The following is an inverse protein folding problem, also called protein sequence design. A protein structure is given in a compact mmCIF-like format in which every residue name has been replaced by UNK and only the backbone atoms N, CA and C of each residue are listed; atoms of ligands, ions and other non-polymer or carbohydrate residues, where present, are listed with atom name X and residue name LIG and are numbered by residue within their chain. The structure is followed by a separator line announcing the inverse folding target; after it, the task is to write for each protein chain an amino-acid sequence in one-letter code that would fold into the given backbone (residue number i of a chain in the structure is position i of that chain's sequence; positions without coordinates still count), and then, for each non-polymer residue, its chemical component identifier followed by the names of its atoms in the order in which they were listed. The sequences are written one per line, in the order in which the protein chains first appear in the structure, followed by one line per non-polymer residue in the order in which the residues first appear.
data_IF_758893744363
#
_entry.id   IF_758893744363
#
_cell.length_a   1.000
_cell.length_b   1.000
_cell.length_c   1.000
_cell.angle_alpha   90.00
_cell.angle_beta   90.00
_cell.angle_gamma   90.00
#
_symmetry.space_group_name_H-M   'P 1'
#
loop_
_entity.id
_entity.type
_entity.pdbx_description
1 polymer ?
#
# COMPACT_ATOMS: atom_id res chain seq x y z
N UNK A 1 0.96 14.15 -28.83
CA UNK A 1 0.60 13.14 -28.78
C UNK A 1 0.39 12.87 -27.36
N UNK A 2 -0.04 11.74 -26.46
CA UNK A 2 0.06 11.40 -25.29
C UNK A 2 1.64 10.80 -25.22
N UNK A 3 2.68 10.63 -24.84
CA UNK A 3 4.03 10.01 -24.61
C UNK A 3 3.46 8.57 -24.48
N UNK A 4 4.01 7.57 -25.07
CA UNK A 4 4.16 6.48 -24.84
C UNK A 4 3.92 6.00 -23.56
N UNK A 5 5.16 6.18 -22.43
CA UNK A 5 5.00 5.89 -20.96
C UNK A 5 3.52 6.33 -20.22
N UNK A 6 2.79 7.70 -20.74
CA UNK A 6 1.48 8.26 -20.31
C UNK A 6 0.47 7.08 -20.09
N UNK A 7 0.42 5.59 -21.13
CA UNK A 7 -0.65 4.55 -21.35
C UNK A 7 -0.12 4.08 -20.15
N UNK A 8 0.67 3.23 -20.45
CA UNK A 8 1.26 2.16 -19.16
C UNK A 8 0.99 3.25 -17.77
N UNK A 9 1.30 4.31 -17.53
CA UNK A 9 0.99 5.03 -16.28
C UNK A 9 -0.32 4.63 -15.78
N UNK A 10 -1.39 5.18 -17.17
CA UNK A 10 -2.87 5.11 -16.91
C UNK A 10 -3.00 3.84 -16.36
N UNK A 11 -2.38 2.46 -16.92
CA UNK A 11 -2.74 0.76 -16.51
C UNK A 11 -2.98 1.03 -15.55
N UNK A 12 -1.39 1.12 -15.03
CA UNK A 12 -0.76 1.14 -13.48
C UNK A 12 -1.89 1.82 -12.57
N UNK A 13 -2.09 2.53 -12.86
CA UNK A 13 -2.40 3.74 -11.81
C UNK A 13 -4.46 3.17 -11.56
N UNK A 14 -5.00 2.85 -12.70
CA UNK A 14 -5.98 1.99 -12.85
C UNK A 14 -6.06 0.79 -12.19
N UNK A 15 -5.48 0.41 -11.89
CA UNK A 15 -5.34 -1.19 -11.66
C UNK A 15 -5.01 -0.86 -10.02
N UNK A 16 -4.11 0.35 -9.33
CA UNK A 16 -3.81 0.55 -8.41
C UNK A 16 -5.15 1.63 -7.76
N UNK A 17 -5.89 2.18 -8.12
CA UNK A 17 -6.79 3.04 -7.36
C UNK A 17 -7.99 2.28 -7.56
N UNK A 18 -8.63 1.70 -8.76
CA UNK A 18 -9.95 1.00 -8.22
C UNK A 18 -9.98 -0.63 -8.86
N UNK A 19 -8.79 -0.98 -9.03
CA UNK A 19 -8.63 -2.94 -9.47
C UNK A 19 -9.12 -3.41 -10.59
N UNK A 20 -9.71 -1.87 -11.42
CA UNK A 20 -10.40 -2.52 -13.33
C UNK A 20 -9.12 -2.51 -14.29
N UNK A 21 -9.57 -2.77 -15.18
CA UNK A 21 -8.64 -2.82 -16.43
C UNK A 21 -9.56 -1.35 -16.56
N UNK A 22 -8.38 -0.44 -17.43
CA UNK A 22 -8.90 1.11 -18.00
C UNK A 22 -10.13 1.04 -18.56
N UNK A 23 -10.32 -0.29 -19.73
CA UNK A 23 -11.54 0.15 -20.67
C UNK A 23 -12.85 0.23 -19.68
N UNK A 24 -12.79 -0.31 -18.47
CA UNK A 24 -14.11 -0.90 -17.81
C UNK A 24 -14.11 0.70 -17.07
N UNK A 25 -13.76 1.83 -16.55
CA UNK A 25 -13.89 2.39 -15.66
C UNK A 25 -14.63 3.55 -16.37
N UNK A 26 -15.17 3.63 -15.23
CA UNK A 26 -16.84 4.88 -15.33
C UNK A 26 -16.18 6.42 -16.22
N UNK A 27 -16.77 7.16 -16.81
CA UNK A 27 -16.64 8.00 -16.75
C UNK A 27 -15.81 9.11 -15.74
N UNK A 28 -16.82 8.95 -14.25
CA UNK A 28 -16.00 9.56 -13.13
C UNK A 28 -14.58 8.95 -12.57
N UNK A 29 -14.62 7.85 -12.94
CA UNK A 29 -13.23 7.01 -12.44
C UNK A 29 -12.05 7.73 -13.36
N UNK A 30 -12.64 7.60 -14.44
CA UNK A 30 -11.56 7.80 -16.18
C UNK A 30 -11.37 9.31 -15.40
N UNK A 31 -11.86 10.29 -14.66
CA UNK A 31 -11.61 11.79 -14.53
C UNK A 31 -10.90 11.68 -13.58
N UNK A 32 -11.14 11.02 -12.83
CA UNK A 32 -10.20 10.86 -11.27
C UNK A 32 -8.97 10.41 -11.66
N UNK A 33 -8.78 9.13 -12.11
CA UNK A 33 -7.27 8.45 -13.00
C UNK A 33 -6.80 9.74 -13.60
N UNK A 34 -7.19 10.34 -14.81
CA UNK A 34 -6.15 11.67 -15.05
C UNK A 34 -5.93 12.46 -14.38
N UNK A 35 -6.29 12.93 -13.23
CA UNK A 35 -6.14 14.11 -12.58
C UNK A 35 -5.01 13.30 -11.87
N UNK A 36 -5.24 12.13 -11.22
CA UNK A 36 -3.86 11.58 -10.38
C UNK A 36 -3.34 11.21 -11.46
N UNK A 37 -2.71 10.84 -12.72
CA UNK A 37 -2.10 10.74 -13.91
C UNK A 37 -1.46 11.86 -14.08
N UNK A 38 -1.99 13.11 -14.35
CA UNK A 38 -1.33 14.32 -14.60
C UNK A 38 -0.32 14.78 -13.45
N UNK A 39 -0.86 14.67 -12.24
CA UNK A 39 -0.12 14.90 -10.86
C UNK A 39 1.38 14.17 -10.58
N UNK A 40 1.12 12.86 -10.89
CA UNK A 40 1.86 11.67 -10.45
C UNK A 40 3.20 12.15 -11.72
N UNK A 41 2.75 12.28 -13.00
CA UNK A 41 3.72 13.06 -14.18
C UNK A 41 4.62 14.10 -13.77
N UNK A 42 3.95 15.11 -13.19
CA UNK A 42 4.20 16.54 -12.54
C UNK A 42 5.61 16.02 -11.27
N UNK A 43 5.32 15.49 -10.19
CA UNK A 43 5.62 14.81 -9.33
C UNK A 43 7.16 13.93 -9.77
N UNK A 44 7.04 13.02 -10.65
CA UNK A 44 7.93 12.19 -11.49
C UNK A 44 9.24 13.35 -11.77
N UNK A 45 8.57 14.16 -12.96
CA UNK A 45 9.22 15.49 -13.58
C UNK A 45 10.40 16.21 -12.68
N UNK A 46 9.92 16.22 -11.60
CA UNK A 46 10.37 17.42 -10.41
C UNK A 46 11.36 16.50 -9.80
N UNK A 47 10.76 15.04 -9.41
CA UNK A 47 11.76 14.18 -8.68
C UNK A 47 13.11 13.68 -9.86
N UNK A 48 13.25 13.78 -10.94
CA UNK A 48 14.14 13.51 -12.04
C UNK A 48 14.82 14.87 -12.33
N UNK A 49 14.24 15.72 -12.45
CA UNK A 49 15.18 17.39 -12.25
C UNK A 49 16.15 17.48 -11.14
N UNK A 50 16.04 16.47 -10.10
CA UNK A 50 16.90 16.90 -8.62
C UNK A 50 18.15 15.95 -9.11
N UNK A 51 19.30 16.47 -8.45
CA UNK A 51 20.78 16.15 -8.83
C UNK A 51 20.93 14.77 -7.41
N UNK A 52 20.21 14.41 -7.29
CA UNK A 52 20.12 12.96 -6.87
C UNK A 52 19.71 11.89 -7.85
N UNK A 53 18.90 12.37 -8.87
CA UNK A 53 18.62 11.61 -9.86
C UNK A 53 19.83 11.24 -10.90
N UNK A 54 20.64 12.42 -11.17
CA UNK A 54 21.84 12.01 -11.75
C UNK A 54 22.52 11.41 -11.13
N UNK A 55 22.75 10.81 -9.78
CA UNK A 55 23.14 10.17 -9.11
C UNK A 55 22.81 8.53 -9.25
N UNK A 56 21.96 8.30 -10.00
CA UNK A 56 21.27 6.70 -9.61
C UNK A 56 21.91 6.45 -11.15
N UNK A 57 22.42 5.32 -11.07
CA UNK A 57 22.86 4.70 -12.51
C UNK A 57 22.43 3.51 -12.20
N UNK A 58 20.80 2.47 -13.25
CA UNK A 58 20.46 1.39 -13.35
C UNK A 58 21.14 0.61 -14.42
N UNK A 59 21.15 -0.36 -14.40
CA UNK A 59 22.21 -1.84 -14.76
C UNK A 59 20.75 -2.15 -15.78
N UNK A 60 21.04 -2.59 -17.21
CA UNK A 60 20.00 -3.13 -18.03
C UNK A 60 19.68 -4.22 -17.71
N UNK A 61 20.09 -5.05 -16.78
CA UNK A 61 19.71 -6.50 -15.94
C UNK A 61 18.88 -6.28 -15.15
N UNK A 62 18.61 -4.77 -14.51
CA UNK A 62 17.54 -4.61 -13.78
C UNK A 62 16.24 -4.59 -14.35
N UNK A 63 16.65 -3.51 -15.29
CA UNK A 63 15.38 -3.25 -16.32
C UNK A 63 14.56 -4.69 -16.90
N UNK A 64 15.84 -4.96 -17.99
CA UNK A 64 15.52 -6.36 -17.97
C UNK A 64 14.34 -7.53 -17.02
N UNK A 65 14.86 -7.50 -15.92
CA UNK A 65 14.27 -8.17 -14.43
C UNK A 65 12.78 -7.75 -14.36
N UNK A 66 12.46 -6.46 -13.98
CA UNK A 66 11.17 -5.62 -13.91
C UNK A 66 10.66 -6.12 -15.22
N UNK A 67 10.77 -5.80 -15.88
CA UNK A 67 10.23 -6.42 -17.87
C UNK A 67 9.56 -7.95 -17.41
N UNK A 68 10.81 -8.72 -17.15
CA UNK A 68 10.34 -10.39 -16.87
C UNK A 68 9.28 -10.51 -15.87
N UNK A 69 9.57 -10.18 -14.74
CA UNK A 69 8.28 -9.81 -13.77
C UNK A 69 6.62 -9.66 -14.07
N UNK A 70 6.75 -8.20 -15.31
CA UNK A 70 5.69 -8.00 -16.06
C UNK A 70 5.32 -9.37 -16.91
N UNK A 71 6.31 -9.48 -17.71
CA UNK A 71 5.82 -10.61 -18.31
C UNK A 71 5.50 -12.05 -17.37
N UNK A 72 5.88 -12.49 -16.78
CA UNK A 72 5.33 -13.86 -15.70
C UNK A 72 4.18 -13.23 -14.97
N UNK A 73 3.26 -12.65 -15.34
CA UNK A 73 1.86 -12.44 -14.94
C UNK A 73 1.08 -12.81 -16.33
N UNK A 74 1.47 -13.21 -17.54
CA UNK A 74 0.91 -13.88 -18.32
C UNK A 74 1.15 -15.33 -18.04
N UNK A 75 0.44 -15.94 -19.46
CA UNK A 75 0.99 -17.45 -19.56
C UNK A 75 1.47 -17.77 -20.28
N UNK A 76 1.32 -17.06 -21.59
CA UNK A 76 2.55 -17.12 -22.23
C UNK A 76 3.19 -15.65 -23.21
N UNK A 77 4.05 -15.88 -23.93
CA UNK A 77 4.39 -14.43 -24.45
C UNK A 77 3.36 -14.08 -25.69
N UNK A 78 3.07 -14.89 -26.29
CA UNK A 78 1.95 -14.45 -27.15
C UNK A 78 -0.12 -13.78 -26.82
N UNK A 79 -0.15 -13.67 -25.93
CA UNK A 79 -1.11 -13.30 -24.39
C UNK A 79 -0.26 -12.32 -24.29
N UNK A 80 0.89 -11.81 -24.07
CA UNK A 80 1.42 -10.89 -23.44
C UNK A 80 1.57 -9.82 -24.79
N UNK A 81 2.32 -10.15 -26.21
CA UNK A 81 2.27 -9.22 -27.19
C UNK A 81 0.53 -9.50 -27.63
N UNK A 82 -0.52 -9.63 -27.23
CA UNK A 82 -1.90 -9.15 -27.86
C UNK A 82 -2.54 -8.76 -27.06
N UNK A 83 -2.17 -8.45 -25.76
CA UNK A 83 -2.35 -7.35 -24.53
C UNK A 83 -2.11 -5.81 -24.70
N UNK A 84 -0.31 -6.09 -24.69
CA UNK A 84 -0.04 -4.78 -25.26
C UNK A 84 -0.51 -4.07 -26.68
N UNK A 85 -0.53 -5.15 -27.45
CA UNK A 85 -1.64 -4.48 -29.26
C UNK A 85 -2.95 -3.59 -28.75
N UNK A 86 -3.71 -5.01 -27.76
CA UNK A 86 -5.00 -4.06 -27.45
C UNK A 86 -4.69 -3.00 -26.61
N UNK A 87 -3.92 -2.41 -25.62
CA UNK A 87 -3.69 -1.40 -25.39
C UNK A 87 -3.23 -0.63 -26.01
N UNK A 88 -2.68 -0.81 -27.33
CA UNK A 88 -1.84 0.33 -28.01
C UNK A 88 -0.31 0.82 -27.64
N UNK A 89 0.27 -0.06 -26.76
CA UNK A 89 1.53 -0.06 -26.02
C UNK A 89 2.66 -0.93 -26.79
N UNK A 90 3.83 -0.54 -27.54
CA UNK A 90 4.86 -0.96 -27.50
C UNK A 90 5.84 -1.13 -26.71
N UNK A 91 6.35 -2.78 -26.87
CA UNK A 91 7.57 -2.99 -26.11
C UNK A 91 8.70 -2.06 -26.23
N UNK A 92 9.08 -1.40 -26.74
CA UNK A 92 10.00 0.02 -26.53
C UNK A 92 9.61 1.03 -25.87
N UNK A 93 7.98 1.32 -25.91
CA UNK A 93 7.68 2.13 -24.65
C UNK A 93 7.64 1.95 -23.78
N UNK A 94 7.04 0.59 -23.65
CA UNK A 94 6.95 -0.14 -21.48
C UNK A 94 8.53 -0.04 -21.24
N UNK A 95 9.33 -0.46 -22.29
CA UNK A 95 10.19 -0.32 -21.24
C UNK A 95 10.96 0.88 -21.33
N UNK A 96 11.02 2.18 -21.72
CA UNK A 96 11.15 3.88 -21.09
C UNK A 96 10.28 3.84 -20.28
N UNK A 97 9.31 3.53 -19.84
CA UNK A 97 7.97 3.64 -18.87
C UNK A 97 8.59 2.95 -17.76
N UNK A 98 8.86 2.34 -17.58
CA UNK A 98 9.49 1.19 -16.71
C UNK A 98 11.15 1.11 -15.92
N UNK A 99 11.94 1.98 -17.07
CA UNK A 99 12.91 2.47 -16.49
C UNK A 99 12.85 3.47 -15.71
N UNK A 100 12.38 4.57 -16.46
CA UNK A 100 11.63 5.62 -15.92
C UNK A 100 10.81 5.83 -14.52
N UNK A 101 9.91 4.86 -13.91
CA UNK A 101 9.65 4.61 -12.87
C UNK A 101 10.68 4.16 -11.86
N UNK A 102 12.07 2.60 -12.67
CA UNK A 102 12.62 2.56 -11.51
C UNK A 102 13.61 3.63 -11.31
N UNK A 103 13.85 4.52 -12.11
CA UNK A 103 14.79 5.54 -11.64
C UNK A 103 14.29 6.43 -10.63
N UNK A 104 12.67 6.95 -10.64
CA UNK A 104 12.39 7.85 -9.82
C UNK A 104 12.46 6.80 -7.86
N UNK A 105 11.99 5.55 -8.56
CA UNK A 105 12.13 4.64 -7.41
C UNK A 105 13.56 4.80 -6.47
N UNK A 106 14.42 4.16 -7.44
CA UNK A 106 16.02 4.07 -7.00
C UNK A 106 16.22 5.90 -6.19
N UNK A 107 15.78 6.67 -6.93
CA UNK A 107 16.06 8.18 -6.44
C UNK A 107 15.12 8.52 -4.91
N UNK A 108 14.35 7.93 -4.84
CA UNK A 108 13.35 8.18 -3.89
C UNK A 108 14.25 7.30 -2.35
N UNK A 109 14.84 5.88 -3.12
CA UNK A 109 14.83 5.25 -2.02
C UNK A 109 16.53 6.11 -1.56
N UNK A 110 17.27 6.17 -2.21
CA UNK A 110 18.11 6.89 -2.23
C UNK A 110 18.47 8.29 -0.78
N UNK A 111 17.29 8.75 -1.38
CA UNK A 111 16.88 9.82 -0.38
C UNK A 111 16.45 9.39 1.00
N UNK A 112 15.94 8.57 0.59
CA UNK A 112 15.35 7.53 2.49
C UNK A 112 16.51 7.35 3.00
N UNK A 113 17.45 6.35 2.17
CA UNK A 113 18.67 6.00 3.09
C UNK A 113 19.71 7.30 3.26
N UNK A 114 19.44 8.53 2.98
CA UNK A 114 20.07 9.87 3.62
C UNK A 114 19.30 10.05 4.96
N UNK A 115 18.25 9.65 4.85
CA UNK A 115 17.29 10.15 6.22
C UNK A 115 18.02 9.90 7.72
N UNK A 116 17.57 10.52 8.75
CA UNK A 116 18.07 10.41 9.89
C UNK A 116 17.90 9.12 10.50
N UNK A 117 17.96 8.15 11.29
CA UNK A 117 17.40 7.13 11.92
C UNK A 117 16.29 7.61 12.42
N UNK A 118 15.81 6.74 12.78
CA UNK A 118 14.13 7.08 14.00
C UNK A 118 14.27 6.73 15.18
N UNK A 119 14.70 7.32 16.19
CA UNK A 119 14.78 6.84 17.55
C UNK A 119 13.38 6.62 18.30
N UNK A 120 13.93 5.45 19.18
CA UNK A 120 12.64 5.01 19.69
C UNK A 120 11.83 5.99 20.33
N UNK A 121 12.64 7.44 21.23
CA UNK A 121 11.65 8.56 21.53
C UNK A 121 10.72 8.86 20.47
N UNK A 122 11.06 9.24 19.25
CA UNK A 122 10.61 9.89 18.09
C UNK A 122 9.45 8.78 18.03
N UNK A 123 9.29 7.90 17.79
CA UNK A 123 8.21 6.89 17.95
C UNK A 123 7.26 6.78 18.68
N UNK A 124 7.67 6.81 20.11
CA UNK A 124 6.43 7.19 21.49
C UNK A 124 5.94 8.91 21.10
N UNK A 125 6.72 9.86 20.71
CA UNK A 125 6.35 11.02 20.66
C UNK A 125 5.04 10.91 19.24
N UNK A 126 5.27 10.50 18.45
CA UNK A 126 4.54 10.18 17.48
C UNK A 126 3.26 9.55 17.68
N UNK A 127 3.17 8.34 18.38
CA UNK A 127 2.36 7.67 18.83
C UNK A 127 1.45 8.54 19.42
N UNK A 128 1.63 9.37 20.67
CA UNK A 128 0.93 10.50 21.53
C UNK A 128 0.17 11.37 20.96
N UNK A 129 1.05 12.14 20.02
CA UNK A 129 0.87 13.02 18.95
C UNK A 129 -0.47 12.53 18.27
N UNK A 130 -0.50 10.83 17.91
CA UNK A 130 -1.28 10.72 16.61
C UNK A 130 -2.27 9.30 17.41
N UNK A 131 -2.50 9.45 18.67
CA UNK A 131 -3.08 8.23 18.94
C UNK A 131 -4.66 8.09 18.74
N UNK A 132 -5.25 8.73 18.00
CA UNK A 132 -6.75 9.04 17.38
C UNK A 132 -6.47 7.73 16.31
N UNK A 133 -5.12 8.24 15.17
CA UNK A 133 -5.35 7.05 14.31
C UNK A 133 -4.82 5.44 14.41
N UNK A 134 -4.65 5.69 15.80
CA UNK A 134 -4.36 4.16 16.05
C UNK A 134 -6.09 3.67 17.10
N UNK A 135 -6.52 3.87 17.22
CA UNK A 135 -7.64 3.62 17.96
C UNK A 135 -8.82 2.79 16.66
N UNK A 136 -8.50 1.50 16.83
CA UNK A 136 -9.73 0.50 16.18
C UNK A 136 -10.61 0.23 16.84
N UNK A 137 -11.97 0.85 15.97
CA UNK A 137 -13.43 0.27 16.50
C UNK A 137 -13.27 -1.63 16.86
N UNK A 138 -14.26 -1.85 17.54
CA UNK A 138 -14.64 -2.83 17.34
C UNK A 138 -15.06 -3.94 16.70
N UNK A 139 -13.41 -4.66 15.25
CA UNK A 139 -14.01 -5.06 14.30
C UNK A 139 -15.00 -6.53 14.26
N UNK A 140 -14.75 -7.21 15.27
CA UNK A 140 -15.15 -8.58 15.30
C UNK A 140 -15.48 -9.24 16.69
N UNK A 141 -16.87 -9.88 16.77
CA UNK A 141 -17.21 -10.36 18.08
C UNK A 141 -16.75 -12.00 17.72
N UNK A 142 -15.64 -12.50 18.61
CA UNK A 142 -14.94 -14.04 18.46
C UNK A 142 -15.77 -14.85 19.34
N UNK A 143 -16.25 -15.80 18.93
CA UNK A 143 -16.88 -17.16 19.95
C UNK A 143 -15.79 -17.96 19.80
N UNK A 144 -14.75 -18.41 21.26
CA UNK A 144 -14.30 -19.31 21.19
C UNK A 144 -14.48 -20.39 21.48
N UNK A 145 -13.91 -21.70 21.22
CA UNK A 145 -14.83 -23.06 22.11
C UNK A 145 -12.71 -23.85 22.35
N UNK A 146 -12.88 -23.56 24.03
CA UNK A 146 -11.87 -24.47 24.38
C UNK A 146 -12.35 -25.53 24.11
N UNK A 147 -11.01 -26.66 24.18
CA UNK A 147 -11.30 -27.79 23.98
C UNK A 147 -9.99 -28.66 25.16
N UNK A 148 -10.09 -29.06 26.17
CA UNK A 148 -9.20 -29.43 27.09
C UNK A 148 -8.60 -31.24 26.89
N UNK A 149 -7.96 -31.18 25.95
CA UNK A 149 -7.37 -32.84 25.93
C UNK A 149 -6.77 -33.17 27.41
N UNK A 150 -7.51 -34.08 28.07
CA UNK A 150 -7.00 -34.72 29.01
C UNK A 150 -5.98 -35.95 29.24
N UNK A 151 -4.88 -35.81 29.28
CA UNK A 151 -4.29 -36.90 29.00
C UNK A 151 -4.32 -38.35 29.43
N UNK A 152 -5.31 -38.45 30.43
CA UNK A 152 -5.50 -39.30 31.52
C UNK A 152 -6.52 -40.21 31.16
N UNK A 153 -7.60 -39.87 29.58
CA UNK A 153 -8.35 -40.75 29.53
C UNK A 153 -7.83 -41.46 27.92
N UNK A 154 -7.32 -42.82 28.26
CA UNK A 154 -7.40 -43.88 27.15
C UNK A 154 -8.79 -44.15 26.71
N UNK A 155 -8.74 -44.44 25.51
CA UNK A 155 -9.27 -44.65 24.04
C UNK A 155 -10.53 -44.86 24.69
N UNK A 156 -11.65 -43.99 24.60
CA UNK A 156 -13.04 -44.33 23.90
C UNK A 156 -13.55 -42.92 23.44
N UNK A 157 -13.92 -42.55 22.39
CA UNK A 157 -14.54 -41.14 22.40
C UNK A 157 -16.06 -41.70 22.42
N UNK A 158 -17.37 -41.57 23.41
CA UNK A 158 -18.50 -41.65 23.06
C UNK A 158 -18.63 -40.06 23.05
N UNK A 159 -19.26 -39.21 22.57
CA UNK A 159 -19.48 -37.61 22.50
C UNK A 159 -21.37 -38.28 23.05
N UNK A 160 -21.03 -37.83 24.64
CA UNK A 160 -22.48 -37.21 25.01
C UNK A 160 -22.66 -36.20 25.10
N UNK A 161 -24.21 -35.60 24.51
CA UNK A 161 -24.63 -34.22 24.17
C UNK A 161 -25.52 -34.37 25.30
N UNK A 162 -24.47 -33.92 26.85
CA UNK A 162 -24.92 -33.23 27.91
C UNK A 162 -25.88 -32.10 27.87
N UNK A 163 -27.02 -31.83 27.06
CA UNK A 163 -27.69 -30.67 26.78
C UNK A 163 -27.63 -29.37 28.62
N UNK A 164 -26.65 -28.61 28.53
CA UNK A 164 -26.49 -27.87 29.77
C UNK A 164 -27.61 -26.61 28.75
N UNK A 165 -28.76 -26.35 29.51
CA UNK A 165 -29.54 -25.16 29.33
C UNK A 165 -29.17 -24.23 29.11
N UNK A 166 -28.86 -23.34 28.40
CA UNK A 166 -28.55 -21.78 27.77
C UNK A 166 -29.73 -20.94 28.37
N UNK A 167 -29.32 -20.35 29.68
CA UNK A 167 -29.90 -19.34 30.18
C UNK A 167 -30.07 -17.99 29.14
N UNK A 168 -30.74 -17.83 27.93
CA UNK A 168 -30.51 -16.80 26.84
C UNK A 168 -31.41 -15.78 27.50
N UNK A 169 -31.11 -14.50 27.90
CA UNK A 169 -32.25 -13.22 28.16
C UNK A 169 -32.44 -13.00 26.40
N UNK A 170 -33.85 -12.73 25.94
CA UNK A 170 -33.98 -12.53 24.17
C UNK A 170 -33.39 -11.73 23.31
N UNK A 171 -32.70 -11.42 22.81
CA UNK A 171 -32.03 -10.89 21.41
C UNK A 171 -32.55 -11.26 20.28
N UNK A 172 -32.95 -10.65 19.24
CA UNK A 172 -33.41 -10.64 18.45
C UNK A 172 -32.45 -11.78 16.81
N UNK A 173 -33.42 -12.38 16.17
CA UNK A 173 -32.32 -12.92 14.99
C UNK A 173 -31.58 -11.86 14.21
N UNK A 174 -30.46 -12.57 13.84
CA UNK A 174 -29.86 -11.63 12.74
C UNK A 174 -29.04 -13.09 11.53
N UNK A 175 -29.52 -12.28 10.53
CA UNK A 175 -29.03 -13.38 9.37
C UNK A 175 -27.61 -13.81 9.28
N UNK A 176 -26.90 -14.54 8.83
CA UNK A 176 -25.58 -14.30 8.09
C UNK A 176 -25.61 -14.52 6.79
N UNK A 177 -25.31 -13.63 6.06
CA UNK A 177 -24.10 -14.15 4.49
C UNK A 177 -22.46 -14.52 5.03
N UNK A 178 -22.12 -15.60 3.97
CA UNK A 178 -21.26 -16.03 4.16
C UNK A 178 -20.02 -15.22 4.04
N UNK A 179 -18.62 -15.38 4.12
CA UNK A 179 -17.65 -16.21 4.89
C UNK A 179 -16.36 -15.72 4.30
N UNK A 180 -15.22 -16.11 5.23
CA UNK A 180 -13.78 -16.40 5.13
C UNK A 180 -13.12 -15.95 6.18
N UNK A 181 -12.79 -17.29 6.66
CA UNK A 181 -11.71 -17.73 7.83
C UNK A 181 -10.22 -17.95 7.21
N UNK A 182 -9.47 -17.03 7.99
CA UNK A 182 -7.99 -17.90 8.38
C UNK A 182 -7.59 -17.61 10.11
N UNK A 183 -7.17 -18.61 10.17
CA UNK A 183 -7.15 -18.79 12.09
C UNK A 183 -5.69 -18.12 11.97
N UNK A 184 -4.88 -17.53 13.19
CA UNK A 184 -4.19 -17.71 13.84
C UNK A 184 -4.00 -17.84 15.16
N UNK A 185 -3.50 -18.48 15.73
CA UNK A 185 -3.71 -19.09 17.55
C UNK A 185 -2.49 -18.10 17.60
N UNK A 186 -2.94 -17.12 18.80
CA UNK A 186 -1.75 -17.05 19.98
C UNK A 186 -2.26 -17.13 21.32
N UNK A 187 -1.05 -17.74 21.61
CA UNK A 187 -0.83 -17.55 23.00
C UNK A 187 -0.59 -16.63 24.05
N UNK A 188 -1.10 -15.98 25.50
CA UNK A 188 -0.95 -14.76 26.10
C UNK A 188 0.31 -14.49 27.00
N UNK A 189 0.31 -13.53 26.86
CA UNK A 189 1.51 -12.23 26.82
C UNK A 189 2.40 -12.31 27.94
N UNK A 190 3.58 -12.35 28.54
CA UNK A 190 3.60 -12.31 29.69
C UNK A 190 5.29 -11.80 29.68
N UNK A 191 5.74 -11.00 28.80
CA UNK A 191 7.43 -10.11 28.48
C UNK A 191 7.11 -9.16 27.41
N UNK A 192 7.66 -7.74 27.94
CA UNK A 192 7.29 -6.58 26.48
C UNK A 192 8.38 -7.62 25.93
N UNK A 193 8.14 -7.95 24.86
CA UNK A 193 8.83 -8.76 23.49
C UNK A 193 10.02 -7.72 22.97
N UNK A 194 11.27 -7.28 23.46
CA UNK A 194 12.09 -7.24 22.61
C UNK A 194 12.47 -8.49 21.47
N UNK A 195 12.02 -8.38 20.32
CA UNK A 195 12.36 -8.51 19.27
C UNK A 195 11.34 -8.73 18.34
N UNK A 196 11.67 -7.59 17.48
CA UNK A 196 11.74 -7.89 15.53
C UNK A 196 11.94 -6.77 15.37
N UNK A 197 13.09 -6.34 15.42
CA UNK A 197 14.18 -5.86 14.41
C UNK A 197 14.36 -6.80 13.55
N UNK A 198 13.91 -6.26 12.07
CA UNK A 198 13.14 -7.09 10.77
C UNK A 198 11.86 -6.99 10.56
N UNK A 199 11.02 -6.38 10.61
CA UNK A 199 9.93 -6.11 9.94
C UNK A 199 9.27 -4.81 10.36
N UNK A 200 10.17 -3.88 10.25
CA UNK A 200 9.96 -1.87 10.09
C UNK A 200 10.77 -1.43 9.10
N UNK A 201 11.33 -2.33 7.98
CA UNK A 201 11.40 -2.04 6.52
C UNK A 201 10.32 -1.70 5.24
N UNK A 202 9.49 -2.15 5.54
CA UNK A 202 8.31 -2.44 4.50
C UNK A 202 6.84 -1.27 4.65
N UNK A 203 6.80 -1.06 5.70
CA UNK A 203 5.84 -0.06 5.97
C UNK A 203 5.76 1.54 6.68
N UNK A 204 7.23 1.66 6.32
CA UNK A 204 7.31 3.26 6.59
C UNK A 204 7.28 4.00 5.34
N UNK A 205 7.89 3.41 4.08
CA UNK A 205 7.49 4.06 2.73
C UNK A 205 6.39 4.93 2.31
N UNK A 206 5.22 4.09 2.56
CA UNK A 206 3.61 4.30 1.83
C UNK A 206 2.93 5.60 2.57
N UNK A 207 3.21 6.00 3.98
CA UNK A 207 2.36 7.00 4.61
C UNK A 207 2.99 8.63 4.50
N UNK A 208 4.05 8.46 4.77
CA UNK A 208 4.88 9.64 4.71
C UNK A 208 5.19 10.62 3.47
N UNK A 209 4.90 10.44 2.67
CA UNK A 209 5.00 11.17 0.95
C UNK A 209 3.07 12.07 1.27
N UNK A 210 2.11 11.19 1.42
CA UNK A 210 0.68 11.77 1.82
C UNK A 210 0.70 12.94 2.64
N UNK A 211 1.36 12.73 3.83
CA UNK A 211 1.00 13.72 5.01
C UNK A 211 1.43 15.15 4.89
N UNK A 212 3.05 15.37 3.92
CA UNK A 212 3.22 16.72 3.90
C UNK A 212 2.86 18.05 3.09
N UNK A 213 1.65 17.66 1.66
CA UNK A 213 1.24 18.90 0.96
C UNK A 213 0.56 19.35 1.31
N UNK A 214 0.14 18.72 2.77
CA UNK A 214 -1.17 19.51 3.29
C UNK A 214 -1.20 21.12 3.98
N UNK A 215 -0.24 20.77 4.72
CA UNK A 215 0.39 22.26 5.98
C UNK A 215 1.26 23.33 5.69
N UNK A 216 1.50 23.41 4.47
CA UNK A 216 2.31 24.66 4.15
C UNK A 216 1.83 25.80 3.28
N UNK A 217 0.44 25.40 3.18
CA UNK A 217 -0.25 26.47 2.30
C UNK A 217 -1.62 27.12 3.34
N UNK A 218 -0.79 27.52 4.64
CA UNK A 218 -1.36 28.98 5.57
C UNK A 218 -0.13 29.98 6.10
N UNK A 219 -0.14 31.18 4.35
CA UNK A 219 0.56 32.51 4.87
C UNK A 219 1.69 32.78 5.48
N UNK A 220 2.49 33.52 4.97
CA UNK A 220 2.57 34.96 5.45
C UNK A 220 2.48 35.71 4.00
N UNK A 221 1.53 36.78 3.77
CA UNK A 221 1.45 37.66 2.95
C UNK A 221 0.65 38.82 4.04
N UNK A 222 2.04 39.38 5.00
CA UNK A 222 1.99 40.68 5.30
C UNK A 222 3.37 41.12 5.49
N UNK A 223 4.37 41.01 4.98
CA UNK A 223 5.30 42.75 5.46
C UNK A 223 6.32 43.08 3.75
N UNK A 224 5.90 43.89 2.67
CA UNK A 224 6.22 44.14 1.81
C UNK A 224 6.20 45.12 1.03
N UNK A 225 5.03 46.48 1.62
CA UNK A 225 5.29 47.70 1.48
C UNK A 225 6.42 48.72 1.46
N UNK A 226 7.35 48.51 0.87
CA UNK A 226 7.96 49.45 0.44
C UNK A 226 8.26 50.80 0.26
N UNK A 227 8.10 51.88 0.93
CA UNK A 227 8.93 52.75 0.24
C UNK A 227 8.48 53.31 -1.44
N UNK A 228 7.71 53.80 -1.97
CA UNK A 228 7.75 54.88 -3.04
C UNK A 228 7.11 56.39 -2.83
N UNK A 229 8.33 56.65 -2.88
CA UNK A 229 8.26 58.52 -2.09
C UNK A 229 9.14 59.43 -2.11
N UNK A 230 10.05 59.43 -2.85
CA UNK A 230 10.89 60.61 -3.32
C UNK A 230 10.11 61.51 -4.44
#
# INVERSE_FOLDING_TARGET
MPEPGSIYRSIKLAAQLFGKPLESLAPAERHRLTRAADRQQEIETLILETPEAARVQLTAASVDASLMEIRGRYGDDDEYHAELLRVGLDASSLREAVTRDLVVEAVLEKVAAGSAAVSDTDVEIFWYMNRQRFRLGETRVLRHLLVTINDGLASTMVWRATSVKPHAPASKPFTPACSGSRSASRSRPSSIPNVRRQSMAVCSAASRVAGSIRNSMRSPLRSLRACSRR
#
